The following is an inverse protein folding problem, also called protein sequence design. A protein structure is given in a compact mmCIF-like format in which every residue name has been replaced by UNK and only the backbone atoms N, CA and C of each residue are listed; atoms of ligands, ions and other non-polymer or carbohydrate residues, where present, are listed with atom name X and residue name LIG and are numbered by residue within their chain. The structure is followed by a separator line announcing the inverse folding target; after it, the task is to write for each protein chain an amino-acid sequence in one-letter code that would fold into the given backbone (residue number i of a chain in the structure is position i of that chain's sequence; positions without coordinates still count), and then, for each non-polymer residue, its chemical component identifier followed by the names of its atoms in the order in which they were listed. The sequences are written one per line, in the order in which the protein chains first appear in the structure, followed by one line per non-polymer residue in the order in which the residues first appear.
data_IF_986408215499
#
_entry.id   IF_986408215499
#
_cell.length_a   1.000
_cell.length_b   1.000
_cell.length_c   1.000
_cell.angle_alpha   90.00
_cell.angle_beta   90.00
_cell.angle_gamma   90.00
#
_symmetry.space_group_name_H-M   'P 1'
#
loop_
_entity.id
_entity.type
_entity.pdbx_description
1 polymer ?
#
# COMPACT_ATOMS: atom_id res chain seq x y z
N UNK A 1 0.31 57.36 7.04
CA UNK A 1 1.36 56.16 6.82
C UNK A 1 0.75 54.57 6.15
N UNK A 2 1.08 54.36 5.55
CA UNK A 2 -0.32 53.29 4.70
C UNK A 2 0.95 51.86 5.36
N UNK A 3 0.15 50.86 5.55
CA UNK A 3 0.26 49.89 6.40
C UNK A 3 1.48 48.85 5.26
N UNK A 4 2.58 48.69 5.26
CA UNK A 4 3.41 47.54 4.44
C UNK A 4 2.72 46.76 4.22
N UNK A 5 2.15 45.88 4.02
CA UNK A 5 1.59 44.40 4.16
C UNK A 5 2.83 44.08 3.07
N UNK A 6 3.53 42.73 4.93
CA UNK A 6 4.92 41.89 3.87
C UNK A 6 4.29 40.91 3.39
N UNK A 7 4.25 41.18 2.01
CA UNK A 7 4.17 39.66 0.94
C UNK A 7 5.21 38.94 1.46
N UNK A 8 4.61 37.63 2.48
CA UNK A 8 5.68 35.96 2.88
C UNK A 8 4.75 35.21 2.40
N UNK A 9 5.50 34.19 1.66
CA UNK A 9 4.48 33.08 1.38
C UNK A 9 5.05 32.30 2.01
N UNK A 10 4.56 31.80 3.25
CA UNK A 10 3.99 30.59 4.20
C UNK A 10 3.30 29.24 3.74
N UNK A 11 3.16 29.54 2.42
CA UNK A 11 1.93 28.10 1.78
C UNK A 11 2.40 26.92 1.44
N UNK A 12 3.70 26.43 1.41
CA UNK A 12 4.56 25.51 0.43
C UNK A 12 5.37 24.58 1.17
N UNK A 13 5.15 24.53 2.86
CA UNK A 13 5.83 23.53 3.06
C UNK A 13 5.57 22.93 4.31
N UNK A 14 4.51 22.00 4.21
CA UNK A 14 4.31 20.79 5.48
C UNK A 14 5.80 20.42 5.83
N UNK A 15 6.40 20.84 7.12
CA UNK A 15 7.69 20.32 7.56
C UNK A 15 7.51 18.75 7.10
N UNK A 16 8.75 17.87 7.14
CA UNK A 16 9.30 16.52 6.69
C UNK A 16 8.33 15.59 7.55
N UNK A 17 8.03 14.77 7.55
CA UNK A 17 7.16 13.96 8.23
C UNK A 17 7.91 13.86 9.26
N UNK A 18 7.49 13.39 10.40
CA UNK A 18 8.24 13.00 11.66
C UNK A 18 8.57 11.69 11.80
N UNK A 19 7.65 10.85 11.42
CA UNK A 19 7.85 9.20 11.74
C UNK A 19 8.22 9.15 10.33
N UNK A 20 9.16 7.90 10.41
CA UNK A 20 10.00 7.18 9.46
C UNK A 20 9.66 5.67 9.46
N UNK A 21 10.16 5.58 7.98
CA UNK A 21 10.27 3.59 8.51
C UNK A 21 11.21 2.91 9.39
N UNK A 22 12.19 3.67 10.25
CA UNK A 22 12.76 3.50 11.89
C UNK A 22 11.88 3.34 12.58
N UNK A 23 10.67 4.08 12.61
CA UNK A 23 9.30 4.28 13.60
C UNK A 23 8.50 3.40 13.45
N UNK A 24 8.47 2.45 12.18
CA UNK A 24 7.86 1.28 11.85
C UNK A 24 8.15 0.31 13.47
N UNK A 25 7.44 -0.55 13.99
CA UNK A 25 7.59 -1.16 14.96
C UNK A 25 7.76 -2.87 14.52
N UNK A 26 8.01 -3.95 14.82
CA UNK A 26 8.25 -5.59 14.33
C UNK A 26 6.66 -5.76 13.77
N UNK A 27 6.85 -6.14 12.19
CA UNK A 27 5.08 -6.07 11.79
C UNK A 27 5.34 -7.68 11.76
N UNK A 28 6.53 -8.61 12.25
CA UNK A 28 6.04 -10.10 12.09
C UNK A 28 4.78 -10.31 12.71
N UNK A 29 4.36 -11.62 12.58
CA UNK A 29 3.18 -12.29 11.86
C UNK A 29 1.76 -11.55 12.00
N UNK A 30 2.13 -10.45 11.59
CA UNK A 30 0.86 -9.40 11.04
C UNK A 30 0.14 -9.53 10.11
N UNK A 31 -0.92 -9.76 9.50
CA UNK A 31 -1.22 -9.05 7.93
C UNK A 31 -2.00 -8.33 7.69
N UNK A 32 -1.80 -7.63 6.60
CA UNK A 32 -2.20 -6.31 5.55
C UNK A 32 -2.82 -6.45 4.71
N UNK A 33 -3.66 -6.03 4.39
CA UNK A 33 -4.20 -5.56 2.55
C UNK A 33 -4.26 -4.29 2.52
N UNK A 34 -3.78 -3.91 1.84
CA UNK A 34 -3.75 -2.53 0.91
C UNK A 34 -4.37 -2.80 -0.93
N UNK A 35 -5.64 -1.63 -0.76
CA UNK A 35 -5.92 -1.98 -2.17
C UNK A 35 -5.26 -0.41 -2.84
N UNK A 36 -5.24 -0.78 -4.55
CA UNK A 36 -4.71 0.07 -5.04
C UNK A 36 -3.20 0.07 -4.99
N UNK A 37 -2.68 -0.63 -4.59
CA UNK A 37 -0.69 -0.81 -4.97
C UNK A 37 -0.46 -0.89 -6.44
N UNK A 38 -1.53 -0.92 -7.48
CA UNK A 38 -0.88 -0.53 -8.71
C UNK A 38 -0.50 0.16 -9.44
N UNK A 39 -0.87 1.03 -8.71
CA UNK A 39 -0.94 2.52 -9.22
C UNK A 39 -0.77 3.65 -8.48
N UNK A 40 -0.02 4.89 -8.27
CA UNK A 40 0.23 5.68 -6.98
C UNK A 40 0.89 5.83 -6.64
N UNK A 41 0.38 6.29 -5.09
CA UNK A 41 1.63 6.19 -3.69
C UNK A 41 1.57 4.58 -3.50
N UNK A 42 0.59 3.29 -3.59
CA UNK A 42 0.27 2.27 -3.17
C UNK A 42 1.01 1.03 -3.46
N UNK A 43 2.03 1.58 -4.75
CA UNK A 43 3.50 1.01 -5.42
C UNK A 43 4.84 0.57 -4.27
N UNK A 44 4.61 1.04 -3.21
CA UNK A 44 5.37 0.43 -1.98
C UNK A 44 4.82 -0.49 -1.08
N UNK A 45 3.60 -1.35 -1.10
CA UNK A 45 3.18 -1.72 -0.21
C UNK A 45 3.08 -3.28 -0.21
N UNK A 46 3.48 -3.95 0.79
CA UNK A 46 3.62 -5.71 0.17
C UNK A 46 2.66 -6.22 0.93
N UNK A 47 2.54 -7.41 1.15
CA UNK A 47 1.33 -8.67 1.21
C UNK A 47 1.31 -10.50 1.57
N UNK A 48 1.24 -11.46 0.62
CA UNK A 48 1.54 -12.68 0.63
C UNK A 48 0.65 -13.93 -0.11
N UNK A 49 1.12 -14.01 -1.93
CA UNK A 49 0.90 -15.02 -1.93
C UNK A 49 1.51 -14.24 -4.04
N UNK A 50 1.59 -16.10 -4.80
CA UNK A 50 1.89 -15.88 -5.91
C UNK A 50 1.44 -15.60 -7.43
N UNK A 51 2.04 -14.83 -8.42
CA UNK A 51 1.40 -14.20 -9.73
C UNK A 51 0.91 -15.62 -10.53
N UNK A 52 0.15 -15.95 -10.76
CA UNK A 52 -0.55 -16.77 -11.92
C UNK A 52 -1.55 -16.36 -12.89
N UNK A 53 -1.96 -14.65 -12.24
CA UNK A 53 -2.96 -14.06 -13.19
C UNK A 53 -3.01 -12.85 -13.34
N UNK A 54 -2.42 -11.91 -14.04
CA UNK A 54 -2.42 -10.10 -13.23
C UNK A 54 -2.79 -9.03 -14.76
N UNK A 55 -2.80 -8.26 -14.38
CA UNK A 55 -2.62 -7.11 -15.15
C UNK A 55 -1.07 -6.93 -15.01
N UNK A 56 -0.48 -6.33 -16.73
CA UNK A 56 0.97 -6.10 -16.55
C UNK A 56 1.53 -5.00 -15.54
N UNK A 57 0.66 -4.14 -15.18
CA UNK A 57 0.67 -3.00 -13.89
C UNK A 57 0.73 -3.68 -12.93
N UNK A 58 0.18 -4.72 -12.27
CA UNK A 58 0.33 -5.42 -10.99
C UNK A 58 1.40 -6.27 -10.90
N UNK A 59 1.93 -7.39 -11.95
CA UNK A 59 2.96 -7.65 -12.00
C UNK A 59 4.57 -7.13 -11.21
N UNK A 60 4.60 -5.71 -12.11
CA UNK A 60 5.50 -4.59 -12.13
C UNK A 60 5.97 -4.13 -10.82
N UNK A 61 4.68 -3.86 -10.18
CA UNK A 61 4.21 -3.53 -8.67
C UNK A 61 5.33 -4.26 -7.92
N UNK A 62 4.41 -5.61 -8.15
CA UNK A 62 5.02 -6.51 -6.74
C UNK A 62 6.85 -7.28 -7.36
N UNK A 63 7.08 -7.29 -8.45
CA UNK A 63 8.43 -7.08 -8.66
C UNK A 63 9.63 -6.27 -8.60
N UNK A 64 8.98 -4.77 -8.41
CA UNK A 64 9.52 -3.52 -7.99
C UNK A 64 9.50 -3.85 -6.49
N UNK A 65 8.72 -3.74 -5.55
CA UNK A 65 8.86 -4.18 -4.50
C UNK A 65 9.30 -4.88 -3.86
N UNK A 66 9.71 -6.32 -4.57
CA UNK A 66 10.33 -7.37 -3.79
C UNK A 66 11.83 -7.10 -4.17
N UNK A 67 12.23 -6.06 -5.10
CA UNK A 67 13.79 -6.37 -5.62
C UNK A 67 14.27 -4.74 -4.89
N UNK A 68 13.22 -3.77 -4.32
CA UNK A 68 13.71 -2.73 -3.05
C UNK A 68 13.94 -3.29 -1.71
N UNK A 69 13.52 -4.54 -1.45
CA UNK A 69 13.31 -5.01 -0.29
C UNK A 69 13.96 -6.64 -0.07
N UNK A 70 14.69 -6.89 -0.71
CA UNK A 70 15.02 -7.99 -0.86
C UNK A 70 15.96 -8.88 0.44
N UNK A 71 15.40 -8.48 1.56
CA UNK A 71 16.19 -8.68 2.63
C UNK A 71 15.42 -8.70 3.83
N UNK A 72 13.82 -8.58 3.45
CA UNK A 72 12.76 -8.83 3.89
C UNK A 72 11.92 -10.13 4.47
N UNK A 73 11.80 -10.47 5.83
CA UNK A 73 11.46 -12.03 6.26
C UNK A 73 9.65 -11.81 5.90
N UNK A 74 9.51 -11.25 5.44
CA UNK A 74 8.02 -10.60 5.26
C UNK A 74 7.42 -11.74 3.55
N UNK A 75 6.28 -11.37 3.65
CA UNK A 75 5.73 -12.65 2.28
C UNK A 75 4.66 -11.53 1.32
N UNK A 76 4.75 -11.25 0.03
CA UNK A 76 4.12 -11.04 -0.61
C UNK A 76 3.12 -11.14 -1.69
N UNK A 77 1.90 -10.76 -1.74
CA UNK A 77 1.09 -11.35 -2.63
C UNK A 77 0.82 -10.23 -3.76
N UNK A 78 -0.04 -10.79 -4.97
CA UNK A 78 -0.69 -9.84 -5.52
C UNK A 78 -2.10 -10.72 -4.94
N UNK A 79 -3.24 -9.75 -4.58
CA UNK A 79 -4.26 -9.46 -4.98
C UNK A 79 -5.13 -9.53 -5.99
N UNK A 80 -5.72 -9.82 -6.32
CA UNK A 80 -6.81 -9.84 -7.69
C UNK A 80 -7.65 -8.92 -7.71
N UNK A 81 -7.83 -7.37 -7.31
CA UNK A 81 -9.11 -6.83 -7.02
C UNK A 81 -9.64 -5.53 -7.81
N UNK A 82 -10.69 -6.00 -8.50
CA UNK A 82 -11.59 -4.73 -8.91
C UNK A 82 -12.57 -4.05 -8.35
N UNK A 83 -12.84 -3.16 -6.98
CA UNK A 83 -13.43 -2.20 -6.75
C UNK A 83 -14.79 -1.93 -7.18
N UNK A 84 -14.71 -2.36 -8.55
CA UNK A 84 -16.03 -1.75 -9.42
C UNK A 84 -16.99 -2.68 -9.61
N UNK A 85 -16.21 -4.28 -9.25
CA UNK A 85 -17.28 -5.26 -9.53
C UNK A 85 -17.05 -6.34 -8.07
N UNK A 86 -18.36 -5.69 -7.26
CA UNK A 86 -18.64 -6.69 -6.34
C UNK A 86 -18.24 -7.98 -6.00
N UNK A 87 -18.47 -9.18 -7.17
CA UNK A 87 -18.15 -10.49 -7.62
C UNK A 87 -16.37 -10.82 -7.15
N UNK A 88 -15.69 -9.73 -7.65
CA UNK A 88 -14.03 -9.77 -7.78
C UNK A 88 -13.83 -9.83 -6.22
N UNK A 89 -14.42 -8.50 -5.50
CA UNK A 89 -14.52 -7.88 -4.12
C UNK A 89 -14.72 -9.14 -3.70
N UNK A 90 -15.73 -10.23 -3.45
CA UNK A 90 -16.33 -11.24 -2.47
C UNK A 90 -14.76 -12.45 -2.68
N UNK A 91 -14.82 -12.90 -4.20
CA UNK A 91 -13.58 -13.69 -4.31
C UNK A 91 -12.36 -13.18 -4.03
N UNK A 92 -11.66 -12.10 -3.52
CA UNK A 92 -10.94 -11.80 -3.01
C UNK A 92 -10.91 -11.86 -1.45
N UNK A 93 -11.89 -11.23 -1.04
CA UNK A 93 -12.17 -11.57 0.54
C UNK A 93 -12.21 -13.20 0.51
N UNK A 94 -12.81 -14.00 -0.08
CA UNK A 94 -12.70 -15.39 -0.28
C UNK A 94 -11.56 -16.38 -0.04
N UNK A 95 -10.67 -15.56 -1.13
CA UNK A 95 -9.02 -15.92 -1.27
C UNK A 95 -8.52 -15.54 0.25
N UNK A 96 -8.65 -14.99 0.72
CA UNK A 96 -7.47 -14.45 1.87
C UNK A 96 -8.23 -14.91 3.24
N UNK A 97 -9.74 -15.34 3.22
CA UNK A 97 -10.06 -15.95 4.31
C UNK A 97 -9.71 -17.78 4.20
N UNK A 98 -9.46 -18.29 2.98
CA UNK A 98 -9.05 -19.44 2.76
C UNK A 98 -7.54 -19.54 3.20
N UNK A 99 -6.64 -18.64 3.26
CA UNK A 99 -5.20 -18.53 3.41
C UNK A 99 -4.85 -17.85 4.82
N UNK A 100 -5.58 -17.11 5.12
CA UNK A 100 -4.99 -16.09 6.23
C UNK A 100 -6.66 -16.49 7.79
N UNK A 101 -5.97 -16.54 8.83
CA UNK A 101 -7.03 -16.37 9.92
C UNK A 101 -7.39 -15.86 10.82
N UNK A 102 -6.25 -14.75 10.42
CA UNK A 102 -6.90 -13.13 10.93
C UNK A 102 -6.16 -11.75 10.35
N UNK A 103 -6.91 -10.89 9.81
CA UNK A 103 -6.72 -9.85 9.18
C UNK A 103 -6.21 -9.19 10.27
N UNK A 104 -4.89 -7.83 10.13
CA UNK A 104 -4.81 -7.03 11.36
C UNK A 104 -4.72 -6.16 11.04
N UNK A 105 -4.77 -5.53 9.82
CA UNK A 105 -5.04 -3.85 9.08
C UNK A 105 -5.61 -4.15 7.75
N UNK A 106 -6.76 -3.56 6.87
CA UNK A 106 -7.02 -2.72 5.80
C UNK A 106 -7.15 -1.62 5.52
N UNK A 107 -5.87 -1.08 4.42
CA UNK A 107 -5.61 -0.02 3.90
C UNK A 107 -6.58 0.43 2.81
N UNK A 108 -7.82 0.72 2.66
CA UNK A 108 -8.65 1.09 1.39
C UNK A 108 -7.85 2.60 0.90
N UNK A 109 -6.79 2.23 0.03
CA UNK A 109 -5.97 3.27 -0.22
C UNK A 109 -7.11 3.67 -1.80
N UNK A 110 -7.03 2.47 -2.91
CA UNK A 110 -7.74 3.15 -4.42
C UNK A 110 -8.43 4.18 -3.93
N UNK A 111 -8.67 4.64 -4.81
CA UNK A 111 -9.73 5.80 -5.23
C UNK A 111 -10.00 5.62 -6.28
#
# INVERSE_FOLDING_TARGET
MSPTFASGSTQNFTPAPSFTEKDVPDLSGKVYIVTGTTSGMGSNLPVSSTPETQSPEGERSYYATQKAEPSSDGSLVFLSLDLADLQKVKEAAEQVLATETKLHVLFNNAA
#
